data_IF_257670617358
#
_entry.id   IF_257670617358
#
_cell.length_a   1.000
_cell.length_b   1.000
_cell.length_c   1.000
_cell.angle_alpha   90.00
_cell.angle_beta   90.00
_cell.angle_gamma   90.00
#
_symmetry.space_group_name_H-M   'P 1'
#
loop_
_entity.id
_entity.type
_entity.pdbx_description
1 polymer ?
#
# COMPACT_ATOMS: atom_id res chain seq x y z
N UNK A 1 -9.21 5.50 5.63
CA UNK A 1 -9.76 4.10 5.80
C UNK A 1 -8.76 3.27 6.86
N UNK A 2 -8.01 3.84 7.53
CA UNK A 2 -7.37 3.62 8.72
C UNK A 2 -5.80 4.37 8.67
N UNK A 3 -4.98 3.79 9.69
CA UNK A 3 -3.71 4.97 10.22
C UNK A 3 -2.97 3.79 9.82
N UNK A 4 -1.40 4.35 9.49
CA UNK A 4 -0.25 3.68 9.89
C UNK A 4 0.21 3.16 10.98
N UNK A 5 1.61 2.76 11.10
CA UNK A 5 2.42 2.62 12.41
C UNK A 5 2.49 4.35 13.08
N UNK A 6 3.06 5.04 11.99
CA UNK A 6 3.38 6.74 12.75
C UNK A 6 1.86 7.70 12.70
N UNK A 7 1.14 6.77 12.75
CA UNK A 7 -0.37 7.42 12.65
C UNK A 7 -0.85 8.27 11.69
N UNK A 8 -0.46 8.10 10.65
CA UNK A 8 -0.22 8.83 9.12
C UNK A 8 -1.57 8.41 8.89
N UNK A 9 -2.59 9.43 8.15
CA UNK A 9 -3.57 8.71 7.53
C UNK A 9 -3.61 7.75 6.41
N UNK A 10 -4.30 6.56 6.46
CA UNK A 10 -4.60 6.07 4.96
C UNK A 10 -5.39 6.81 4.19
N UNK A 11 -5.54 7.29 2.81
CA UNK A 11 -6.56 8.10 2.17
C UNK A 11 -7.22 6.84 1.19
N UNK A 12 -8.35 6.85 0.96
CA UNK A 12 -9.16 6.37 0.09
C UNK A 12 -9.88 7.50 -0.82
N UNK A 13 -9.52 7.18 -2.01
CA UNK A 13 -10.69 8.31 -3.03
C UNK A 13 -11.86 7.72 -3.15
N UNK A 14 -12.98 8.11 -3.37
CA UNK A 14 -14.06 7.37 -4.05
C UNK A 14 -14.42 8.61 -5.33
N UNK A 15 -14.46 8.11 -6.44
CA UNK A 15 -14.91 8.69 -7.93
C UNK A 15 -16.13 7.73 -8.37
N UNK A 16 -17.38 8.35 -8.90
CA UNK A 16 -18.33 7.59 -9.33
C UNK A 16 -19.66 7.17 -8.47
N UNK A 17 -20.62 6.78 -8.85
CA UNK A 17 -21.81 6.79 -8.24
C UNK A 17 -22.73 5.80 -8.63
N UNK A 18 -21.82 4.70 -9.96
CA UNK A 18 -22.07 3.89 -9.80
C UNK A 18 -22.47 2.19 -8.86
N UNK A 19 -23.17 1.36 -9.02
CA UNK A 19 -23.16 0.18 -8.04
C UNK A 19 -22.17 -0.93 -8.11
N UNK A 20 -21.29 -0.78 -9.37
CA UNK A 20 -20.19 -1.78 -9.38
C UNK A 20 -19.28 -0.92 -8.55
N UNK A 21 -18.66 -1.85 -7.91
CA UNK A 21 -17.23 -1.64 -7.25
C UNK A 21 -16.30 -1.92 -7.83
N UNK A 22 -15.24 -1.05 -7.87
CA UNK A 22 -13.54 -1.41 -7.83
C UNK A 22 -12.67 -0.51 -7.45
N UNK A 23 -11.74 -1.31 -7.01
CA UNK A 23 -10.56 -1.17 -5.65
C UNK A 23 -9.23 -0.98 -6.40
N UNK A 24 -8.66 0.27 -6.00
CA UNK A 24 -7.13 0.22 -6.62
C UNK A 24 -6.37 0.30 -5.43
N UNK A 25 -5.28 -0.26 -4.98
CA UNK A 25 -4.31 0.09 -4.25
C UNK A 25 -2.89 0.04 -4.57
N UNK A 26 -1.86 1.51 -4.13
CA UNK A 26 -0.62 1.11 -4.64
C UNK A 26 0.00 1.79 -3.16
N UNK A 27 1.46 1.74 -3.61
CA UNK A 27 2.59 1.60 -2.68
C UNK A 27 2.49 1.07 -1.02
N UNK A 28 1.91 -0.64 -1.36
CA UNK A 28 1.87 -0.84 -0.30
C UNK A 28 3.41 -1.63 0.50
N UNK A 29 4.44 -1.79 -1.18
CA UNK A 29 5.97 -1.54 -0.59
C UNK A 29 6.14 -0.02 -0.60
N UNK A 30 6.77 0.29 0.11
CA UNK A 30 7.65 1.48 0.18
C UNK A 30 8.33 2.03 -1.36
N UNK A 31 9.28 1.05 -1.68
CA UNK A 31 9.74 1.32 -3.27
C UNK A 31 8.77 1.30 -3.83
N UNK A 32 8.09 1.17 -4.53
CA UNK A 32 7.13 0.90 -5.18
C UNK A 32 6.13 2.69 -5.43
N UNK A 33 6.54 3.66 -4.67
CA UNK A 33 5.95 4.40 -4.60
C UNK A 33 5.39 5.42 -5.51
N UNK A 34 6.15 5.44 -6.87
CA UNK A 34 5.73 5.73 -8.21
C UNK A 34 4.43 5.32 -8.66
N UNK A 35 3.77 4.04 -8.10
CA UNK A 35 2.44 3.53 -8.22
C UNK A 35 1.31 4.59 -7.76
N UNK A 36 1.86 5.54 -6.51
CA UNK A 36 1.05 6.83 -5.80
C UNK A 36 1.15 7.73 -6.58
N UNK A 37 1.47 7.94 -7.35
CA UNK A 37 1.76 9.28 -8.74
C UNK A 37 1.12 8.73 -9.82
N UNK A 38 0.96 7.80 -10.21
CA UNK A 38 0.71 7.06 -11.74
C UNK A 38 -1.20 6.98 -11.01
N UNK A 39 -1.73 6.52 -9.89
CA UNK A 39 -2.94 6.60 -9.64
C UNK A 39 -3.08 7.81 -9.21
N UNK A 40 -2.97 8.78 -8.83
CA UNK A 40 -3.25 10.20 -8.91
C UNK A 40 -3.59 10.94 -9.96
N UNK A 41 -2.65 10.12 -10.49
CA UNK A 41 -2.66 10.91 -12.32
C UNK A 41 -3.61 10.37 -13.09
N UNK A 42 -4.15 9.21 -12.84
CA UNK A 42 -5.34 8.43 -12.97
C UNK A 42 -6.65 9.10 -12.64
N UNK A 43 -6.46 9.77 -11.26
CA UNK A 43 -7.77 10.13 -10.62
C UNK A 43 -8.11 11.81 -10.98
N UNK A 44 -7.04 12.32 -11.46
CA UNK A 44 -7.28 13.36 -12.30
C UNK A 44 -7.76 13.35 -14.04
N UNK A 45 -7.29 12.58 -14.14
CA UNK A 45 -7.28 12.45 -16.04
C UNK A 45 -8.48 11.73 -15.92
N UNK A 46 -9.58 10.52 -15.00
CA UNK A 46 -10.58 10.53 -14.90
C UNK A 46 -11.56 11.36 -14.06
N UNK A 47 -11.26 12.71 -13.62
CA UNK A 47 -11.91 13.95 -12.91
C UNK A 47 -12.12 15.27 -14.10
N UNK A 48 -11.26 15.09 -15.34
CA UNK A 48 -11.12 16.09 -16.43
C UNK A 48 -12.01 15.46 -17.15
N UNK A 49 -11.60 14.00 -17.44
CA UNK A 49 -12.79 13.52 -18.45
C UNK A 49 -14.44 13.58 -18.05
N UNK A 50 -14.70 12.85 -16.87
CA UNK A 50 -15.72 13.55 -16.63
C UNK A 50 -16.36 14.68 -16.70
N UNK A 51 -15.75 16.22 -15.96
CA UNK A 51 -16.32 17.07 -15.99
C UNK A 51 -16.21 17.66 -17.86
N UNK A 52 -15.58 17.10 -19.05
CA UNK A 52 -15.48 17.70 -19.99
C UNK A 52 -16.47 16.76 -20.43
N UNK A 53 -17.30 15.50 -20.30
CA UNK A 53 -18.33 14.70 -20.51
C UNK A 53 -17.11 13.78 -21.87
N UNK A 54 -15.77 13.89 -21.81
CA UNK A 54 -15.06 13.41 -22.83
C UNK A 54 -15.03 11.76 -22.65
N UNK A 55 -14.16 11.15 -23.98
CA UNK A 55 -13.72 9.91 -23.19
C UNK A 55 -12.29 9.52 -23.19
N UNK A 56 -11.68 8.73 -22.43
CA UNK A 56 -10.57 7.86 -22.15
C UNK A 56 -10.78 6.68 -22.36
N UNK A 57 -9.42 6.20 -23.29
CA UNK A 57 -9.58 4.47 -23.92
C UNK A 57 -10.50 4.44 -24.04
N UNK A 58 -11.53 5.09 -25.52
CA UNK A 58 -12.82 4.28 -26.12
C UNK A 58 -13.94 4.59 -24.99
N UNK A 59 -13.68 4.91 -24.04
CA UNK A 59 -14.96 4.90 -23.08
C UNK A 59 -15.36 6.40 -22.63
N UNK A 60 -16.60 6.43 -22.73
CA UNK A 60 -17.15 8.02 -22.14
C UNK A 60 -17.13 7.80 -20.75
N UNK A 61 -16.34 8.93 -20.04
CA UNK A 61 -15.89 8.60 -18.72
C UNK A 61 -17.42 9.20 -17.64
N UNK A 62 -18.19 10.19 -17.67
CA UNK A 62 -18.96 10.31 -17.37
C UNK A 62 -20.37 8.73 -16.88
N UNK A 63 -20.23 8.71 -18.75
CA UNK A 63 -21.33 6.94 -18.53
C UNK A 63 -20.75 5.57 -17.75
N UNK A 64 -19.47 5.85 -17.75
CA UNK A 64 -18.63 4.75 -16.41
C UNK A 64 -19.06 5.13 -15.18
N UNK A 65 -18.59 6.00 -14.93
CA UNK A 65 -18.78 6.94 -13.55
C UNK A 65 -20.24 6.73 -12.82
N UNK A 66 -20.86 6.49 -13.82
CA UNK A 66 -22.54 6.10 -13.50
C UNK A 66 -22.69 5.13 -13.42
N UNK A 67 -21.62 3.76 -13.72
CA UNK A 67 -22.18 2.56 -13.65
C UNK A 67 -20.99 2.02 -12.79
N UNK A 68 -20.21 2.76 -12.31
CA UNK A 68 -19.11 1.85 -11.29
C UNK A 68 -18.31 3.25 -10.59
N UNK A 69 -18.28 2.62 -9.37
CA UNK A 69 -17.69 3.67 -7.96
C UNK A 69 -15.86 2.66 -8.03
N UNK A 70 -15.20 3.47 -8.31
CA UNK A 70 -14.09 3.66 -8.46
C UNK A 70 -13.21 3.91 -7.11
N UNK A 71 -12.79 3.24 -6.37
CA UNK A 71 -12.03 3.63 -5.21
C UNK A 71 -11.05 3.06 -5.09
N UNK A 72 -9.49 4.45 -4.82
CA UNK A 72 -7.99 4.57 -4.78
C UNK A 72 -7.64 4.66 -3.85
N UNK A 73 -6.78 4.29 -3.00
CA UNK A 73 -6.09 4.04 -2.32
C UNK A 73 -4.60 4.22 -2.54
N UNK A 74 -3.68 5.57 -3.00
CA UNK A 74 -3.20 5.60 -3.52
C UNK A 74 -1.58 5.00 -2.86
N UNK A 75 -1.70 5.26 -1.79
CA UNK A 75 0.04 4.84 -0.87
C UNK A 75 -0.99 4.35 0.78
N UNK A 76 -0.35 3.07 0.98
CA UNK A 76 -1.10 1.70 1.99
C UNK A 76 0.41 2.23 2.69
N UNK A 77 1.36 2.16 2.46
CA UNK A 77 2.32 2.69 3.42
C UNK A 77 3.03 3.39 3.63
N UNK A 78 2.65 5.03 3.80
CA UNK A 78 3.25 6.28 3.97
C UNK A 78 4.44 6.30 4.86
N UNK A 79 4.24 5.44 6.08
CA UNK A 79 5.97 5.64 6.47
C UNK A 79 6.90 5.22 5.87
N UNK A 80 6.52 3.80 5.40
CA UNK A 80 7.82 3.06 4.18
C UNK A 80 8.28 4.16 3.40
N UNK A 81 7.11 4.69 2.52
CA UNK A 81 7.84 5.82 1.85
C UNK A 81 8.39 7.11 2.51
N UNK A 82 7.96 7.35 3.20
CA UNK A 82 8.60 8.68 3.90
C UNK A 82 10.27 8.16 4.13
N UNK A 83 10.14 7.35 5.00
CA UNK A 83 11.70 6.31 4.66
C UNK A 83 12.39 6.52 3.64
N UNK A 84 12.24 6.14 2.57
CA UNK A 84 12.48 6.05 1.55
C UNK A 84 13.11 7.32 0.77
N UNK A 85 12.17 7.91 1.00
CA UNK A 85 12.22 9.31 0.24
C UNK A 85 13.16 10.25 1.10
N UNK A 86 13.61 10.00 2.20
CA UNK A 86 14.22 10.99 3.15
C UNK A 86 13.84 11.77 4.62
N UNK A 87 12.07 11.89 3.84
CA UNK A 87 11.31 12.80 4.64
C UNK A 87 10.82 12.68 6.28
N UNK A 88 11.36 11.30 7.24
CA UNK A 88 11.69 11.18 8.01
C UNK A 88 13.31 11.78 8.76
N UNK A 89 12.20 12.21 10.01
CA UNK A 89 13.88 12.76 11.01
C UNK A 89 15.00 11.98 10.43
N UNK A 90 16.13 11.81 10.68
CA UNK A 90 17.53 11.15 10.48
C UNK A 90 17.48 10.67 12.15
N UNK A 91 17.25 11.83 13.15
CA UNK A 91 17.80 11.43 14.84
C UNK A 91 16.12 10.55 15.42
N UNK A 92 15.16 10.76 14.66
CA UNK A 92 14.26 10.20 15.12
C UNK A 92 14.44 8.62 15.55
N UNK A 93 13.53 8.00 16.61
CA UNK A 93 14.06 6.32 17.03
C UNK A 93 13.69 5.45 15.99
N UNK A 94 12.15 6.10 15.02
CA UNK A 94 12.35 5.11 13.57
C UNK A 94 13.06 5.02 13.02
N UNK A 95 13.88 6.16 12.31
CA UNK A 95 14.66 6.12 11.09
C UNK A 95 15.76 5.01 11.68
N UNK A 96 16.36 5.44 13.51
CA UNK A 96 17.52 5.05 13.82
C UNK A 96 16.97 3.51 13.89
N UNK A 97 15.72 2.84 14.28
CA UNK A 97 15.39 1.59 14.25
C UNK A 97 15.45 1.10 13.10
N UNK A 98 14.80 1.65 12.03
CA UNK A 98 14.40 1.35 10.17
C UNK A 98 16.85 0.83 10.10
N UNK A 99 17.42 1.97 10.58
CA UNK A 99 18.73 1.68 10.19
C UNK A 99 19.34 0.13 10.92
N UNK A 100 19.10 0.05 12.00
CA UNK A 100 19.33 -0.83 12.91
C UNK A 100 19.12 -2.65 12.08
N UNK A 101 17.85 -2.24 11.59
CA UNK A 101 17.10 -3.62 11.26
C UNK A 101 18.11 -3.51 9.80
N UNK A 102 18.30 -2.68 8.26
CA UNK A 102 18.90 -2.61 7.72
C UNK A 102 20.28 -3.18 7.33
N UNK A 103 20.88 -2.80 8.90
CA UNK A 103 22.41 -3.28 9.05
C UNK A 103 22.47 -4.38 9.38
N UNK A 104 21.34 -5.54 9.45
CA UNK A 104 21.76 -7.17 9.81
C UNK A 104 21.11 -7.73 7.88
N UNK A 105 20.72 -6.84 7.11
CA UNK A 105 21.23 -7.00 5.47
C UNK A 105 21.57 -6.49 4.55
N UNK A 106 22.88 -6.33 4.66
CA UNK A 106 23.43 -5.55 4.16
C UNK A 106 23.93 -5.27 2.87
N UNK A 107 22.97 -6.83 1.93
CA UNK A 107 22.69 -6.91 0.42
C UNK A 107 21.97 -6.06 0.12
N UNK A 108 20.80 -5.47 0.89
CA UNK A 108 19.60 -4.73 0.92
C UNK A 108 20.31 -3.55 0.61
N UNK A 109 20.14 -2.56 -0.53
CA UNK A 109 20.13 -1.05 0.02
C UNK A 109 19.61 -0.40 0.45
N UNK A 110 20.34 0.10 1.79
CA UNK A 110 19.17 2.01 2.57
C UNK A 110 19.42 3.06 2.30
N UNK A 111 18.06 3.59 1.94
CA UNK A 111 16.91 3.33 2.08
C UNK A 111 16.06 2.18 0.80
N UNK A 112 17.04 2.61 -0.61
CA UNK A 112 16.56 2.56 -1.51
C UNK A 112 15.83 1.04 -1.82
N UNK A 113 16.08 -0.12 -1.28
CA UNK A 113 15.58 -1.62 -1.20
C UNK A 113 14.94 -1.64 -0.06
N UNK A 114 14.30 -0.79 0.65
CA UNK A 114 13.13 -0.93 1.91
C UNK A 114 11.67 -1.24 0.96
N UNK A 115 11.48 -2.06 1.78
CA UNK A 115 9.93 -2.46 0.90
C UNK A 115 8.77 -2.33 2.04
N UNK A 116 9.16 -3.27 3.50
CA UNK A 116 8.45 -3.37 4.30
C UNK A 116 7.74 -1.67 5.19
N UNK A 117 7.02 -1.91 5.81
CA UNK A 117 6.47 -1.01 6.44
C UNK A 117 7.57 -0.56 7.67
N UNK A 118 7.77 0.78 8.63
CA UNK A 118 8.51 0.93 9.66
C UNK A 118 9.12 0.27 10.33
N UNK A 119 8.20 -1.05 10.75
CA UNK A 119 8.71 -2.00 11.84
C UNK A 119 9.17 -2.75 11.09
N UNK A 120 9.37 -2.97 9.89
CA UNK A 120 10.34 -4.01 9.12
C UNK A 120 9.51 -5.30 8.30
N UNK A 121 8.30 -5.11 8.46
CA UNK A 121 7.11 -6.13 7.97
C UNK A 121 6.85 -5.58 6.47
N UNK A 122 6.98 -6.77 6.07
CA UNK A 122 6.37 -6.78 4.86
C UNK A 122 4.63 -7.03 4.23
N UNK A 123 4.10 -5.97 4.16
CA UNK A 123 2.84 -5.81 4.56
C UNK A 123 2.21 -6.85 3.68
N UNK A 124 2.97 -6.64 2.32
CA UNK A 124 2.13 -8.11 1.28
C UNK A 124 1.72 -9.21 2.02
N UNK A 125 2.41 -9.54 2.84
CA UNK A 125 2.42 -10.81 3.79
C UNK A 125 1.75 -11.22 4.83
N UNK A 126 0.94 -9.70 5.22
CA UNK A 126 -0.10 -9.87 6.40
C UNK A 126 -1.25 -10.46 6.58
N UNK A 127 -1.62 -10.76 4.92
CA UNK A 127 -2.81 -11.21 4.92
C UNK A 127 -3.23 -12.65 5.55
N UNK A 128 -4.54 -13.37 5.78
CA UNK A 128 -4.50 -14.17 6.29
C UNK A 128 -4.72 -15.48 5.82
N UNK A 129 -4.90 -15.33 3.92
CA UNK A 129 -4.59 -16.28 3.02
C UNK A 129 -3.09 -16.95 2.85
N UNK A 130 -2.73 -17.70 3.27
CA UNK A 130 -1.29 -18.59 2.95
C UNK A 130 -0.44 -17.70 4.07
N UNK A 131 -0.71 -17.10 5.05
CA UNK A 131 0.08 -16.81 5.85
C UNK A 131 1.22 -17.89 6.26
N UNK A 132 0.33 -18.56 6.65
CA UNK A 132 1.31 -20.06 7.40
C UNK A 132 2.22 -20.24 6.50
N UNK A 133 2.11 -20.83 4.84
CA UNK A 133 3.14 -21.21 4.51
C UNK A 133 4.03 -20.05 3.70
N UNK A 134 3.51 -19.11 3.69
CA UNK A 134 5.11 -17.34 3.55
C UNK A 134 5.71 -17.76 4.90
N UNK A 135 4.96 -17.68 5.75
CA UNK A 135 6.06 -17.52 7.12
C UNK A 135 7.00 -19.13 7.13
N UNK A 136 6.60 -20.18 6.62
CA UNK A 136 7.44 -21.64 6.28
C UNK A 136 8.56 -21.28 5.21
N UNK A 137 8.24 -20.75 4.19
CA UNK A 137 8.80 -19.96 3.22
C UNK A 137 10.09 -19.06 3.78
N UNK A 138 9.52 -18.13 3.96
CA UNK A 138 10.44 -17.04 4.35
C UNK A 138 11.27 -17.43 5.67
N UNK A 139 10.89 -18.20 6.82
CA UNK A 139 11.67 -18.79 8.16
C UNK A 139 12.47 -19.79 7.33
N UNK A 140 12.60 -20.64 6.39
CA UNK A 140 13.57 -21.19 5.63
C UNK A 140 14.72 -20.63 4.45
N UNK A 141 14.43 -19.32 4.39
CA UNK A 141 15.35 -18.17 3.59
C UNK A 141 15.94 -17.73 4.87
N UNK A 142 16.20 -17.65 5.83
CA UNK A 142 16.71 -17.34 7.07
C UNK A 142 16.09 -16.06 7.70
N UNK A 143 14.95 -15.13 7.33
CA UNK A 143 13.88 -14.17 6.97
C UNK A 143 13.08 -14.15 8.24
N UNK A 144 13.51 -14.40 9.51
CA UNK A 144 12.71 -14.88 10.98
C UNK A 144 12.67 -13.27 12.03
N UNK A 145 12.72 -12.37 11.54
CA UNK A 145 12.97 -11.11 12.07
C UNK A 145 12.97 -9.94 11.64
N UNK A 146 12.26 -8.64 12.17
CA UNK A 146 11.95 -7.76 11.08
C UNK A 146 13.19 -7.51 9.97
N UNK A 147 12.66 -7.49 8.81
CA UNK A 147 13.76 -7.04 8.04
C UNK A 147 13.57 -5.93 6.97
N UNK A 148 14.28 -5.59 5.70
CA UNK A 148 14.11 -4.35 5.30
C UNK A 148 12.88 -4.84 4.05
N UNK A 149 12.72 -6.56 3.87
CA UNK A 149 11.64 -6.99 3.03
C UNK A 149 11.54 -8.33 3.40
N UNK A 150 10.44 -8.98 2.86
CA UNK A 150 9.95 -10.39 3.11
C UNK A 150 9.80 -10.97 4.42
N UNK A 151 9.86 -9.92 5.74
CA UNK A 151 9.32 -10.57 6.71
C UNK A 151 7.59 -10.40 6.66
N UNK A 152 7.09 -11.16 7.32
CA UNK A 152 5.52 -11.83 7.20
C UNK A 152 5.14 -11.29 8.76
N UNK A 153 5.63 -10.75 9.24
CA UNK A 153 5.41 -10.33 10.94
C UNK A 153 5.21 -11.60 12.29
N UNK A 154 4.90 -10.80 13.21
CA UNK A 154 4.68 -12.46 14.23
C UNK A 154 3.54 -12.87 13.80
N UNK A 155 2.28 -12.69 13.77
CA UNK A 155 0.70 -12.92 13.40
C UNK A 155 0.40 -12.39 11.77
N UNK A 156 -0.68 -12.56 11.16
CA UNK A 156 -1.67 -12.16 10.27
C UNK A 156 -1.96 -11.07 11.03
N UNK A 157 -1.69 -9.98 9.84
CA UNK A 157 -2.76 -8.28 10.63
C UNK A 157 -2.49 -7.83 12.17
N UNK A 158 -0.88 -8.30 11.90
CA UNK A 158 -0.42 -7.01 13.11
C UNK A 158 -0.25 -6.26 12.76
N UNK A 159 -0.02 -5.66 11.59
CA UNK A 159 0.59 -4.07 11.26
C UNK A 159 -1.06 -3.05 10.90
N UNK A 160 -1.11 -2.47 11.11
CA UNK A 160 -1.95 -1.38 11.19
C UNK A 160 -2.80 -0.99 9.62
N UNK A 161 -1.78 -0.79 8.89
CA UNK A 161 -1.44 -0.56 7.66
C UNK A 161 -2.69 -1.79 6.75
N UNK A 162 -1.92 -3.25 6.61
CA UNK A 162 -2.73 -4.17 6.40
C UNK A 162 -4.26 -4.43 7.14
N UNK A 163 -4.06 -4.32 8.62
CA UNK A 163 -5.35 -4.53 9.09
C UNK A 163 -6.60 -3.66 8.31
N UNK A 164 -5.93 -2.42 8.58
CA UNK A 164 -6.85 -1.36 7.49
C UNK A 164 -7.21 -1.19 6.21
N UNK A 165 -6.12 -1.77 5.48
CA UNK A 165 -6.68 -2.37 3.89
C UNK A 165 -7.72 -3.60 4.00
N UNK A 166 -7.41 -4.59 4.81
CA UNK A 166 -8.44 -5.82 5.22
C UNK A 166 -9.52 -5.58 5.49
N UNK A 167 -10.24 -4.77 6.15
CA UNK A 167 -11.24 -4.68 7.14
C UNK A 167 -11.94 -3.75 5.74
N UNK A 168 -11.46 -2.63 5.15
CA UNK A 168 -12.04 -1.59 4.11
C UNK A 168 -12.10 -2.73 2.85
N UNK A 169 -11.85 -3.66 2.64
CA UNK A 169 -12.09 -4.89 1.46
C UNK A 169 -12.98 -5.65 2.18
N UNK A 170 -12.93 -5.88 2.92
CA UNK A 170 -14.00 -6.62 3.71
C UNK A 170 -15.14 -6.15 3.89
N UNK A 171 -15.53 -4.73 4.42
CA UNK A 171 -16.63 -4.47 4.48
C UNK A 171 -17.35 -3.48 2.90
N UNK A 172 -16.56 -3.91 1.69
CA UNK A 172 -17.45 -2.99 0.60
C UNK A 172 -17.07 -4.65 -0.38
N UNK A 173 -18.02 -4.27 -1.38
CA UNK A 173 -18.80 -5.21 -2.07
C UNK A 173 -17.72 -5.04 -3.47
N UNK A 174 -16.50 -5.06 -3.56
CA UNK A 174 -15.24 -5.12 -4.98
C UNK A 174 -15.45 -6.04 -5.90
N UNK A 175 -16.25 -5.44 -6.68
CA UNK A 175 -16.08 -6.88 -8.48
C UNK A 175 -14.67 -7.34 -8.59
N UNK A 176 -13.88 -6.00 -8.13
CA UNK A 176 -12.58 -6.17 -8.94
C UNK A 176 -11.47 -5.38 -7.94
N UNK A 177 -10.67 -6.13 -7.55
CA UNK A 177 -9.54 -5.57 -6.82
C UNK A 177 -8.29 -5.49 -7.67
N UNK A 178 -7.24 -4.49 -7.42
CA UNK A 178 -6.17 -4.19 -8.01
C UNK A 178 -5.06 -3.86 -6.82
N UNK A 179 -3.90 -4.66 -7.02
CA UNK A 179 -2.99 -3.73 -6.19
C UNK A 179 -1.84 -4.37 -6.27
#
# INVERSE_FOLDING_TARGET
>A
IGYSVLEKPIYCLKIGTGPRQVFYSGAIHANEWICSNMLMKFVEELCIANNKNSSLFGYNIRNLLHKTSIYICPMVNPDGVDLLNGELNLNSNEYRYARYIANKYPNVPFPNGWKANINGVDLNLQFPAGWENAKKIKFSQGITSPAPRDFVGNKPLAEPEALALYNFTLTNKFELILA
#
